data_IF_001493137086
#
_entry.id   IF_001493137086
#
_cell.length_a   1.000
_cell.length_b   1.000
_cell.length_c   1.000
_cell.angle_alpha   90.00
_cell.angle_beta   90.00
_cell.angle_gamma   90.00
#
_symmetry.space_group_name_H-M   'P 1'
#
loop_
_entity.id
_entity.type
_entity.pdbx_description
1 polymer ?
#
# COMPACT_ATOMS: atom_id res chain seq x y z
N UNK A 1 1.51 -14.71 -6.70
CA UNK A 1 2.46 -14.35 -6.93
C UNK A 1 2.30 -13.16 -8.13
N UNK A 2 2.32 -12.03 -7.29
CA UNK A 2 1.94 -10.62 -8.19
C UNK A 2 3.63 -9.54 -8.66
N UNK A 3 3.82 -9.53 -9.70
CA UNK A 3 4.71 -8.34 -9.99
C UNK A 3 4.56 -6.90 -10.25
N UNK A 4 4.52 -5.86 -9.85
CA UNK A 4 4.04 -4.09 -10.08
C UNK A 4 5.17 -3.34 -9.93
N UNK A 5 5.25 -3.24 -11.70
CA UNK A 5 6.12 -1.99 -12.27
C UNK A 5 5.43 -1.02 -12.68
N UNK A 6 6.08 0.06 -12.05
CA UNK A 6 5.13 1.39 -12.23
C UNK A 6 5.90 2.74 -11.86
N UNK A 7 5.09 3.67 -12.61
CA UNK A 7 6.15 5.19 -12.21
C UNK A 7 4.78 6.10 -11.43
N UNK A 8 5.35 7.03 -10.37
CA UNK A 8 4.55 7.69 -9.99
C UNK A 8 5.27 9.12 -10.05
N UNK A 9 4.14 10.11 -10.82
CA UNK A 9 4.94 11.32 -10.76
C UNK A 9 4.74 12.13 -9.78
N UNK A 10 6.52 12.76 -8.82
CA UNK A 10 6.48 13.67 -8.14
C UNK A 10 5.57 14.99 -7.39
N UNK A 11 5.78 15.60 -6.43
CA UNK A 11 5.60 16.85 -6.04
C UNK A 11 6.26 18.21 -7.11
N UNK A 12 7.64 17.59 -7.41
CA UNK A 12 8.24 18.75 -8.60
C UNK A 12 7.81 18.48 -10.11
N UNK A 13 6.77 17.18 -9.97
CA UNK A 13 5.97 16.96 -11.84
C UNK A 13 7.25 15.89 -12.39
N UNK A 14 8.26 15.21 -11.74
CA UNK A 14 9.01 14.49 -12.29
C UNK A 14 8.81 12.85 -12.16
N UNK A 15 8.95 12.02 -12.91
CA UNK A 15 8.67 10.42 -12.87
C UNK A 15 9.60 10.14 -12.37
N UNK A 16 9.11 9.21 -10.81
CA UNK A 16 10.20 8.39 -9.94
C UNK A 16 8.93 6.66 -10.43
N UNK A 17 10.54 5.72 -10.60
CA UNK A 17 10.53 4.12 -10.86
C UNK A 17 9.57 3.86 -9.30
N UNK A 18 8.63 3.05 -10.08
CA UNK A 18 8.36 2.01 -8.83
C UNK A 18 8.42 0.78 -8.89
N UNK A 19 8.56 -0.40 -7.63
CA UNK A 19 8.51 -2.02 -7.98
C UNK A 19 8.19 -2.50 -7.48
N UNK A 20 6.77 -3.74 -6.91
CA UNK A 20 6.35 -3.93 -5.92
C UNK A 20 6.09 -5.33 -6.61
N UNK A 21 6.29 -6.48 -5.36
CA UNK A 21 5.90 -7.94 -5.36
C UNK A 21 5.52 -8.39 -4.20
N UNK A 22 4.58 -9.35 -4.26
CA UNK A 22 3.96 -9.50 -3.43
C UNK A 22 3.93 -11.65 -3.64
N UNK A 23 3.58 -12.41 -3.07
CA UNK A 23 3.58 -13.76 -2.38
C UNK A 23 2.78 -14.22 -1.78
N UNK A 24 1.64 -14.62 -2.04
CA UNK A 24 0.73 -15.13 -0.98
C UNK A 24 0.40 -17.03 -1.05
N UNK A 25 0.46 -16.85 0.22
CA UNK A 25 0.93 -18.99 0.68
C UNK A 25 -0.32 -19.03 1.11
N UNK A 26 -1.18 -20.13 0.94
CA UNK A 26 -1.85 -21.01 1.35
C UNK A 26 -1.53 -22.06 2.57
N UNK A 27 -1.26 -21.95 4.00
CA UNK A 27 -0.36 -22.56 4.80
C UNK A 27 -1.24 -23.73 5.36
N UNK A 28 -2.56 -24.15 5.16
CA UNK A 28 -3.72 -24.63 5.43
C UNK A 28 -4.89 -23.89 5.03
N UNK A 29 -6.10 -25.03 5.37
CA UNK A 29 -7.47 -24.61 4.61
C UNK A 29 -7.96 -23.42 5.05
N UNK A 30 -7.39 -22.71 6.10
CA UNK A 30 -7.83 -21.51 6.50
C UNK A 30 -6.60 -20.52 6.65
N UNK A 31 -5.48 -20.72 7.45
CA UNK A 31 -4.51 -19.84 7.12
C UNK A 31 -3.77 -19.85 5.99
N UNK A 32 -3.07 -18.34 6.26
CA UNK A 32 -2.17 -18.23 5.07
C UNK A 32 -1.14 -17.07 5.14
N UNK A 33 -0.18 -17.24 4.81
CA UNK A 33 1.08 -16.13 4.62
C UNK A 33 1.33 -15.37 3.57
N UNK A 34 1.44 -14.17 3.71
CA UNK A 34 1.93 -13.23 2.23
C UNK A 34 3.17 -12.45 2.84
N UNK A 35 3.78 -12.54 2.09
CA UNK A 35 5.34 -12.05 1.75
C UNK A 35 4.97 -10.40 1.05
N UNK A 36 5.82 -9.44 0.83
CA UNK A 36 5.70 -8.25 -0.14
C UNK A 36 7.21 -7.60 0.23
N UNK A 37 7.51 -7.21 -0.87
CA UNK A 37 8.94 -6.69 -1.55
C UNK A 37 8.47 -5.41 -2.25
N UNK A 38 9.10 -4.11 -1.65
CA UNK A 38 8.73 -2.91 -2.70
C UNK A 38 10.27 -2.04 -2.51
N UNK A 39 10.12 -1.36 -3.86
CA UNK A 39 11.22 0.38 -4.09
C UNK A 39 10.42 1.24 -4.79
N UNK A 40 10.67 2.15 -3.82
CA UNK A 40 9.91 3.35 -4.57
C UNK A 40 11.42 4.40 -4.59
N UNK A 41 11.28 4.87 -5.44
CA UNK A 41 11.95 6.03 -6.04
C UNK A 41 11.05 7.62 -5.92
N UNK A 42 11.72 8.22 -4.92
CA UNK A 42 11.41 9.27 -4.24
C UNK A 42 12.66 10.47 -4.59
N UNK A 43 12.04 11.96 -4.78
CA UNK A 43 13.13 12.97 -4.60
C UNK A 43 13.62 13.15 -2.93
N UNK A 44 13.35 12.17 -1.80
CA UNK A 44 13.52 11.85 -0.68
C UNK A 44 15.16 10.92 -0.81
N UNK A 45 14.96 10.09 -1.55
CA UNK A 45 15.84 8.86 -1.27
C UNK A 45 14.92 7.49 -2.15
N UNK A 46 15.61 6.61 -2.38
CA UNK A 46 14.50 5.14 -2.48
C UNK A 46 14.06 4.37 -1.32
N UNK A 47 12.73 4.41 -1.63
CA UNK A 47 11.93 3.19 -0.05
C UNK A 47 12.48 2.18 -0.25
N UNK A 48 13.03 1.21 0.65
CA UNK A 48 13.21 0.12 0.02
C UNK A 48 12.03 -0.67 1.66
N UNK A 49 11.05 -1.68 1.28
CA UNK A 49 9.94 -2.01 2.17
C UNK A 49 9.70 -3.83 2.01
N UNK A 50 9.96 -4.02 3.35
CA UNK A 50 9.49 -5.62 3.18
C UNK A 50 8.61 -5.94 4.18
N UNK A 51 7.37 -6.26 3.52
CA UNK A 51 6.36 -7.02 4.31
C UNK A 51 6.03 -8.47 4.32
N UNK A 52 5.19 -8.07 5.80
CA UNK A 52 4.95 -10.18 6.24
C UNK A 52 3.47 -10.10 7.00
N UNK A 53 2.80 -10.75 6.17
CA UNK A 53 1.45 -11.20 6.99
C UNK A 53 0.79 -12.39 7.49
N UNK A 54 0.37 -12.67 8.63
CA UNK A 54 -0.13 -13.64 9.11
C UNK A 54 -1.99 -13.96 8.87
N UNK A 55 -2.51 -14.46 8.48
CA UNK A 55 -3.66 -14.08 8.03
C UNK A 55 -4.41 -15.61 7.95
N UNK A 56 -6.22 -15.30 8.51
CA UNK A 56 -7.10 -16.48 8.49
C UNK A 56 -7.66 -16.14 7.11
N UNK A 57 -8.26 -17.14 6.60
CA UNK A 57 -9.51 -16.74 5.63
C UNK A 57 -10.41 -17.99 5.85
N UNK A 58 -10.78 -17.57 6.81
CA UNK A 58 -12.40 -18.82 7.54
C UNK A 58 -13.15 -19.22 6.20
N UNK A 59 -13.71 -18.37 5.11
CA UNK A 59 -15.05 -17.83 4.01
C UNK A 59 -14.38 -17.27 3.22
N UNK A 60 -14.64 -17.92 1.91
CA UNK A 60 -14.31 -17.45 0.68
C UNK A 60 -14.43 -15.60 0.95
N UNK A 61 -14.36 -14.41 0.28
CA UNK A 61 -14.61 -13.14 0.17
C UNK A 61 -14.31 -12.32 2.31
N UNK A 62 -13.96 -13.53 3.12
CA UNK A 62 -13.23 -12.93 4.48
C UNK A 62 -11.95 -13.48 4.45
N UNK A 63 -10.91 -12.72 5.08
CA UNK A 63 -9.68 -12.61 5.33
C UNK A 63 -9.17 -11.71 6.55
N UNK A 64 -8.10 -11.47 7.50
CA UNK A 64 -7.89 -11.41 8.36
C UNK A 64 -7.09 -11.46 9.23
N UNK A 65 -6.04 -10.76 9.86
CA UNK A 65 -4.99 -11.12 10.12
C UNK A 65 -4.16 -10.19 10.78
N UNK A 66 -2.67 -10.40 11.14
CA UNK A 66 -1.46 -9.45 11.81
C UNK A 66 -0.46 -8.80 10.55
N UNK A 67 -0.38 -7.96 10.46
CA UNK A 67 0.85 -7.55 9.27
C UNK A 67 2.10 -7.16 10.28
N UNK A 68 3.29 -7.09 9.58
CA UNK A 68 4.38 -6.57 10.22
C UNK A 68 5.25 -6.18 8.88
N UNK A 69 5.75 -4.87 9.20
CA UNK A 69 6.40 -4.00 7.28
C UNK A 69 8.22 -3.18 8.42
N UNK A 70 9.23 -3.30 7.35
CA UNK A 70 10.04 -3.00 7.85
C UNK A 70 10.49 -2.55 6.35
N UNK A 71 10.82 -1.01 6.93
CA UNK A 71 11.23 -0.37 5.72
C UNK A 71 12.59 0.74 6.03
N UNK A 72 13.47 1.26 4.40
CA UNK A 72 14.52 2.25 5.11
C UNK A 72 14.53 2.99 3.71
N UNK A 73 15.44 3.72 3.90
CA UNK A 73 15.53 4.52 2.54
C UNK A 73 16.89 5.06 2.32
N UNK A 74 17.04 4.48 1.08
CA UNK A 74 18.49 4.68 0.60
C UNK A 74 19.44 5.99 0.69
N UNK A 75 20.79 6.14 1.37
CA UNK A 75 21.67 7.17 1.49
C UNK A 75 21.17 8.11 2.70
N UNK A 76 19.96 7.85 3.54
CA UNK A 76 20.11 8.20 5.07
C UNK A 76 20.03 7.31 5.62
N UNK A 77 20.74 7.41 6.76
CA UNK A 77 19.97 6.33 8.23
C UNK A 77 19.05 6.57 8.58
N UNK A 78 17.78 5.99 8.23
CA UNK A 78 16.86 6.17 8.28
C UNK A 78 16.16 4.52 8.41
N UNK A 79 16.13 3.74 9.42
CA UNK A 79 14.86 2.65 9.00
C UNK A 79 13.44 2.84 9.96
N UNK A 80 12.50 2.59 9.34
CA UNK A 80 11.11 2.22 10.27
C UNK A 80 10.63 1.17 10.36
N UNK A 81 9.87 0.70 11.58
CA UNK A 81 9.00 -0.55 11.53
C UNK A 81 7.49 -0.46 12.35
N UNK A 82 6.74 -0.94 11.16
CA UNK A 82 5.62 -0.95 12.05
C UNK A 82 4.89 -2.63 12.06
N UNK A 83 3.94 -2.55 12.76
CA UNK A 83 3.19 -3.61 13.02
C UNK A 83 1.27 -3.17 13.16
N UNK A 84 0.61 -4.03 13.31
CA UNK A 84 -0.87 -3.81 13.39
C UNK A 84 -1.90 -5.28 12.65
N UNK A 85 -2.73 -4.85 12.77
CA UNK A 85 -3.97 -6.25 12.93
C UNK A 85 -5.12 -5.39 11.11
N UNK A 86 -5.63 -5.99 10.83
CA UNK A 86 -5.64 -6.11 9.18
C UNK A 86 -7.02 -6.56 9.08
N UNK A 87 -8.00 -6.69 8.22
CA UNK A 87 -8.69 -6.99 7.46
C UNK A 87 -9.59 -6.31 6.06
N UNK A 88 -10.00 -7.78 5.61
CA UNK A 88 -10.32 -7.41 4.12
C UNK A 88 -12.07 -8.38 4.17
N UNK A 89 -13.18 -7.73 3.79
CA UNK A 89 -14.90 -8.50 3.88
C UNK A 89 -15.08 -7.98 2.31
N UNK A 90 -15.58 -8.99 1.61
CA UNK A 90 -16.79 -8.70 0.42
C UNK A 90 -17.53 -8.53 1.04
N UNK A 91 -18.52 -7.52 1.05
CA UNK A 91 -19.63 -7.16 1.05
C UNK A 91 -20.65 -6.97 0.02
N UNK A 92 -20.36 -7.39 -1.11
CA UNK A 92 -21.25 -7.49 -1.71
C UNK A 92 -20.77 -8.08 -3.37
N UNK A 93 -21.73 -8.29 -4.25
CA UNK A 93 -20.87 -9.50 -5.62
C UNK A 93 -19.67 -8.37 -6.25
N UNK A 94 -18.85 -8.66 -6.55
CA UNK A 94 -17.74 -7.86 -6.93
C UNK A 94 -17.01 -6.48 -5.92
N UNK A 95 -17.16 -6.39 -4.73
CA UNK A 95 -17.01 -5.33 -3.83
C UNK A 95 -16.56 -6.07 -2.50
N UNK A 96 -15.15 -5.29 -2.51
CA UNK A 96 -14.10 -5.78 -1.22
C UNK A 96 -14.13 -4.29 -0.68
N UNK A 97 -14.08 -4.33 0.87
CA UNK A 97 -13.49 -3.61 1.94
C UNK A 97 -12.68 -3.76 2.34
N UNK A 98 -11.23 -3.50 2.65
CA UNK A 98 -10.11 -3.95 3.53
C UNK A 98 -9.96 -2.66 4.31
N UNK A 99 -9.38 -2.97 5.58
CA UNK A 99 -9.46 -2.08 6.75
C UNK A 99 -8.21 -2.41 7.77
N UNK A 100 -8.00 -1.24 7.70
CA UNK A 100 -6.12 -1.95 9.01
C UNK A 100 -5.80 -0.67 9.96
N UNK A 101 -5.27 -0.97 11.10
CA UNK A 101 -4.52 0.22 12.00
C UNK A 101 -3.42 -0.72 12.54
N UNK A 102 -2.51 -0.11 12.71
CA UNK A 102 -1.07 -0.19 13.01
C UNK A 102 -0.22 1.01 13.88
N UNK A 103 1.03 0.94 14.36
CA UNK A 103 1.77 2.04 15.04
C UNK A 103 3.29 1.30 14.61
N UNK A 104 3.93 2.21 14.61
CA UNK A 104 5.26 1.88 14.41
C UNK A 104 6.24 3.11 14.67
N UNK A 105 7.25 3.12 14.38
CA UNK A 105 8.63 3.36 15.24
C UNK A 105 9.62 3.50 14.00
N UNK A 106 9.94 4.65 14.13
CA UNK A 106 11.44 5.03 13.22
C UNK A 106 12.49 5.68 14.13
N UNK A 107 13.81 4.75 13.59
CA UNK A 107 15.24 4.91 14.05
C UNK A 107 15.66 6.41 13.34
N UNK A 108 16.28 6.65 13.78
CA UNK A 108 17.07 8.30 14.01
C UNK A 108 16.62 9.46 14.78
N UNK A 109 15.44 9.58 14.63
CA UNK A 109 14.62 10.78 15.82
C UNK A 109 13.55 10.23 16.48
N UNK A 110 13.66 8.89 17.17
CA UNK A 110 12.81 8.61 17.66
C UNK A 110 11.38 8.65 17.82
N UNK A 111 11.38 8.53 16.23
CA UNK A 111 9.51 9.06 15.50
C UNK A 111 8.60 7.69 15.92
N UNK A 112 7.76 8.33 16.80
CA UNK A 112 6.76 6.65 17.07
C UNK A 112 5.31 7.61 16.12
N UNK A 113 4.52 6.96 15.85
CA UNK A 113 3.16 6.90 15.27
C UNK A 113 2.23 5.55 14.70
N UNK A 114 1.06 6.09 14.54
CA UNK A 114 0.53 5.70 14.50
C UNK A 114 -0.93 5.75 13.34
N UNK A 115 -1.17 4.79 13.35
CA UNK A 115 -1.89 4.50 11.58
C UNK A 115 -3.21 3.98 11.30
N UNK A 116 -3.56 3.57 10.37
CA UNK A 116 -4.64 3.81 10.03
C UNK A 116 -5.07 3.82 8.33
N UNK A 117 -6.13 2.80 7.68
CA UNK A 117 -6.76 2.73 6.48
C UNK A 117 -7.78 2.00 6.00
N UNK A 118 -8.30 2.60 4.76
CA UNK A 118 -9.26 1.75 4.38
C UNK A 118 -9.29 1.83 2.68
N UNK A 119 -10.25 0.78 2.33
CA UNK A 119 -10.12 0.66 0.46
C UNK A 119 -11.33 0.06 0.70
N UNK A 120 -11.90 0.49 -0.59
CA UNK A 120 -13.09 -0.02 -1.49
C UNK A 120 -12.66 -0.19 -3.13
N UNK A 121 -12.93 -1.72 -2.86
CA UNK A 121 -12.70 -2.54 -4.59
C UNK A 121 -13.97 -2.52 -4.99
N UNK A 122 -13.85 -2.34 -6.28
CA UNK A 122 -15.33 -2.69 -7.25
C UNK A 122 -15.04 -3.13 -8.39
N UNK A 123 -15.22 -3.92 -9.04
CA UNK A 123 -15.07 -4.69 -10.11
C UNK A 123 -16.32 -4.05 -10.85
N UNK A 124 -16.22 -3.73 -11.88
CA UNK A 124 -17.22 -2.58 -13.01
C UNK A 124 -17.13 -3.86 -14.07
N UNK A 125 -16.15 -5.01 -14.17
CA UNK A 125 -16.52 -5.87 -15.02
C UNK A 125 -16.16 -7.44 -14.80
N UNK A 126 -15.71 -8.21 -15.44
CA UNK A 126 -14.42 -9.21 -15.43
C UNK A 126 -13.12 -9.02 -15.47
N UNK A 127 -12.99 -8.13 -16.05
CA UNK A 127 -11.74 -7.50 -16.76
C UNK A 127 -11.29 -5.99 -16.12
N UNK A 128 -11.97 -5.47 -15.38
CA UNK A 128 -11.34 -4.09 -14.64
C UNK A 128 -12.87 -4.03 -13.27
N UNK A 129 -11.51 -3.09 -12.44
CA UNK A 129 -11.91 -2.56 -11.30
C UNK A 129 -11.44 -1.57 -11.01
N UNK A 130 -12.40 -0.45 -9.90
CA UNK A 130 -11.75 0.52 -9.46
C UNK A 130 -11.66 0.13 -8.00
N UNK A 131 -10.27 0.60 -7.32
CA UNK A 131 -10.35 1.21 -6.15
C UNK A 131 -10.03 2.61 -5.52
N UNK A 132 -10.53 3.00 -4.10
CA UNK A 132 -10.51 3.87 -3.22
C UNK A 132 -9.93 3.45 -2.32
N UNK A 133 -9.06 4.29 -2.25
CA UNK A 133 -8.44 4.11 -1.07
C UNK A 133 -8.08 5.49 0.01
N UNK A 134 -8.18 5.06 1.55
CA UNK A 134 -7.39 6.47 2.41
C UNK A 134 -6.57 5.42 3.33
N UNK A 135 -5.58 6.44 3.59
CA UNK A 135 -4.47 6.20 4.62
C UNK A 135 -4.40 7.49 5.88
N UNK A 136 -4.43 7.04 7.06
CA UNK A 136 -3.85 8.43 7.86
C UNK A 136 -3.09 7.87 8.55
N UNK A 137 -1.89 8.43 9.05
CA UNK A 137 -1.07 8.33 10.32
C UNK A 137 -0.77 9.76 10.77
N UNK A 138 -0.60 9.75 12.21
CA UNK A 138 0.09 10.30 13.11
C UNK A 138 1.40 10.23 13.70
N UNK A 139 1.97 11.00 13.71
CA UNK A 139 3.21 11.73 13.88
C UNK A 139 3.31 12.88 15.49
N UNK A 140 3.09 12.27 16.53
CA UNK A 140 3.29 13.00 17.46
C UNK A 140 4.51 12.75 18.36
N UNK A 141 5.73 13.87 17.96
CA UNK A 141 7.26 14.16 18.78
C UNK A 141 7.26 14.93 19.59
N UNK A 142 8.56 15.12 19.54
CA UNK A 142 8.47 16.56 20.18
C UNK A 142 9.57 17.19 19.34
N UNK A 143 10.13 16.45 18.74
CA UNK A 143 10.69 17.28 17.65
C UNK A 143 10.00 17.80 15.95
N UNK A 144 9.35 16.48 16.13
CA UNK A 144 7.87 16.63 14.94
C UNK A 144 6.63 16.48 15.21
N UNK A 145 5.94 17.57 14.46
CA UNK A 145 4.60 17.00 14.87
C UNK A 145 3.36 17.18 13.56
N UNK A 146 2.67 16.08 12.91
CA UNK A 146 2.51 16.19 11.84
C UNK A 146 1.25 15.16 11.31
N UNK A 147 0.42 15.07 10.92
CA UNK A 147 -1.03 14.56 10.57
C UNK A 147 -1.48 13.85 8.96
N UNK A 148 -0.50 12.53 8.63
CA UNK A 148 -0.48 12.79 7.28
C UNK A 148 -1.80 11.81 6.65
N UNK A 149 -2.33 12.76 5.42
CA UNK A 149 -3.55 12.11 4.88
C UNK A 149 -3.41 11.70 3.46
N UNK A 150 -3.44 10.81 2.73
CA UNK A 150 -3.21 9.64 1.90
C UNK A 150 -4.59 9.75 1.02
N UNK A 151 -5.47 9.62 -0.30
CA UNK A 151 -6.22 9.06 -1.25
C UNK A 151 -5.98 8.86 -2.32
N UNK A 152 -6.28 8.01 -2.69
CA UNK A 152 -6.14 6.92 -4.35
C UNK A 152 -7.38 6.81 -4.55
N UNK A 153 -7.42 6.81 -5.73
CA UNK A 153 -8.21 6.39 -7.02
C UNK A 153 -7.77 5.56 -8.16
N UNK A 154 -7.52 4.23 -7.77
CA UNK A 154 -7.27 3.09 -8.74
C UNK A 154 -7.91 2.84 -9.94
N UNK A 155 -7.84 2.77 -11.01
CA UNK A 155 -8.28 1.54 -12.20
C UNK A 155 -7.42 0.86 -12.16
N UNK A 156 -7.42 -0.61 -12.87
CA UNK A 156 -7.06 -1.66 -12.76
C UNK A 156 -8.25 -2.23 -14.10
N UNK A 157 -7.03 -2.31 -15.20
CA UNK A 157 -7.41 -3.70 -16.00
C UNK A 157 -6.71 -5.15 -16.27
N UNK A 158 -7.36 -5.99 -16.04
CA UNK A 158 -6.52 -7.38 -16.10
C UNK A 158 -7.72 -7.93 -17.09
N UNK A 159 -7.25 -8.35 -18.56
CA UNK A 159 -7.69 -9.25 -18.86
C UNK A 159 -7.73 -10.89 -18.51
N UNK A 160 -8.90 -11.33 -18.61
CA UNK A 160 -9.02 -12.45 -18.78
C UNK A 160 -8.14 -13.55 -19.46
N UNK A 161 -7.47 -14.35 -18.66
CA UNK A 161 -6.66 -15.31 -19.82
C UNK A 161 -5.16 -14.87 -20.26
N UNK A 162 -5.02 -13.61 -20.01
CA UNK A 162 -3.65 -13.01 -19.75
C UNK A 162 -2.96 -12.68 -18.18
N UNK A 163 -1.93 -13.22 -18.17
CA UNK A 163 -0.95 -12.82 -16.32
C UNK A 163 -0.83 -11.11 -16.46
N UNK A 164 -1.07 -10.36 -17.18
CA UNK A 164 -0.49 -9.24 -17.21
C UNK A 164 -2.04 -8.45 -17.00
N UNK A 165 -1.43 -7.00 -16.44
CA UNK A 165 -2.22 -5.97 -16.03
C UNK A 165 -1.90 -4.66 -16.39
N UNK A 166 -2.86 -3.62 -16.20
CA UNK A 166 -2.35 -2.26 -16.41
C UNK A 166 -3.29 -1.39 -15.19
N UNK A 167 -2.41 -0.63 -14.51
CA UNK A 167 -3.01 0.04 -13.61
C UNK A 167 -2.98 2.02 -13.81
N UNK A 168 -3.77 2.65 -13.79
CA UNK A 168 -3.60 4.12 -13.36
C UNK A 168 -3.92 4.40 -12.23
N UNK A 169 -3.90 5.34 -11.49
CA UNK A 169 -4.25 5.88 -10.33
C UNK A 169 -3.79 7.76 -9.94
N UNK A 170 -4.77 7.86 -9.44
CA UNK A 170 -4.67 9.41 -9.00
C UNK A 170 -4.70 9.37 -7.36
N UNK A 171 -3.69 10.01 -6.89
CA UNK A 171 -3.65 9.93 -5.20
C UNK A 171 -3.33 11.64 -5.00
N UNK A 172 -4.33 11.77 -3.74
CA UNK A 172 -3.86 13.35 -3.42
C UNK A 172 -3.23 13.00 -1.89
N UNK A 173 -2.19 13.72 -1.13
CA UNK A 173 -1.46 13.74 -0.89
C UNK A 173 -1.45 14.81 0.49
N UNK A 174 -2.08 14.89 1.47
CA UNK A 174 -1.57 16.47 2.81
C UNK A 174 -0.96 15.97 3.90
N UNK A 175 -0.31 17.19 4.66
CA UNK A 175 0.04 16.79 5.79
C UNK A 175 -0.24 18.34 6.62
N UNK A 176 -0.71 17.66 7.50
CA UNK A 176 -1.45 18.76 8.60
C UNK A 176 -0.70 19.58 9.76
N UNK A 177 -0.52 19.91 10.52
CA UNK A 177 -0.23 19.67 11.78
C UNK A 177 1.25 20.90 11.82
N UNK A 178 1.73 21.11 12.79
CA UNK A 178 2.76 22.00 12.92
C UNK A 178 4.14 21.86 12.32
N UNK A 179 4.35 20.60 11.61
CA UNK A 179 5.09 20.40 10.92
C UNK A 179 4.63 19.94 9.62
N UNK A 180 3.61 20.87 8.99
CA UNK A 180 2.88 20.27 8.03
C UNK A 180 3.17 20.92 6.39
N UNK A 181 2.65 20.07 5.99
CA UNK A 181 3.39 20.73 4.12
C UNK A 181 2.19 21.18 3.17
N UNK A 182 1.77 21.38 2.25
CA UNK A 182 1.05 21.88 0.78
C UNK A 182 0.78 20.51 0.74
N UNK A 183 -0.51 19.83 0.66
CA UNK A 183 -1.41 18.65 -0.02
C UNK A 183 -1.05 19.31 -1.96
N UNK A 184 -0.98 17.82 -2.41
CA UNK A 184 -0.39 17.57 -3.88
C UNK A 184 -0.71 16.05 -3.82
N UNK A 185 -1.14 16.20 -5.29
CA UNK A 185 -1.67 15.32 -6.41
C UNK A 185 -0.84 14.62 -6.89
N UNK A 186 -0.98 13.23 -7.54
CA UNK A 186 0.02 12.73 -8.51
C UNK A 186 -0.55 11.82 -9.43
N UNK A 187 0.12 11.43 -10.03
CA UNK A 187 -0.41 10.66 -10.98
C UNK A 187 0.49 9.50 -11.06
N UNK A 188 0.05 8.11 -11.05
CA UNK A 188 0.47 7.03 -11.16
C UNK A 188 0.41 5.67 -12.29
N UNK A 189 1.07 5.63 -13.23
CA UNK A 189 0.86 4.35 -13.99
C UNK A 189 1.77 3.25 -14.24
N UNK A 190 1.08 1.86 -14.45
CA UNK A 190 1.97 0.75 -14.44
C UNK A 190 1.74 -0.50 -15.24
N UNK A 191 2.38 -1.56 -14.62
CA UNK A 191 1.51 -2.83 -15.23
C UNK A 191 1.89 -3.80 -14.02
N UNK A 192 1.06 -5.06 -14.38
CA UNK A 192 1.03 -5.93 -13.12
C UNK A 192 1.09 -7.12 -13.80
N UNK A 193 2.02 -7.64 -13.18
CA UNK A 193 1.97 -9.16 -13.91
C UNK A 193 1.78 -10.30 -12.67
N UNK A 194 0.82 -11.45 -13.07
CA UNK A 194 0.32 -12.04 -12.05
C UNK A 194 0.99 -13.72 -12.27
N UNK A 195 1.34 -14.31 -11.73
CA UNK A 195 1.97 -15.82 -11.88
C UNK A 195 0.82 -16.52 -11.31
N UNK A 196 0.64 -17.39 -12.20
CA UNK A 196 -0.71 -18.71 -11.39
C UNK A 196 -2.01 -18.21 -11.60
N UNK A 197 -2.32 -17.43 -12.07
CA UNK A 197 -3.33 -17.31 -12.24
C UNK A 197 -4.33 -16.63 -13.88
N UNK A 198 -5.30 -17.00 -13.97
CA UNK A 198 -5.67 -17.25 -15.70
C UNK A 198 -5.82 -15.12 -15.84
N UNK A 199 -5.81 -14.71 -15.35
CA UNK A 199 -5.86 -13.18 -14.85
C UNK A 199 -6.79 -12.89 -15.00
N UNK A 200 -8.32 -11.48 -15.28
CA UNK A 200 -9.12 -11.02 -14.25
C UNK A 200 -9.42 -10.45 -13.13
N UNK A 201 -10.51 -10.05 -12.70
CA UNK A 201 -10.56 -9.09 -11.31
C UNK A 201 -10.63 -10.34 -10.61
N UNK A 202 -9.74 -10.10 -9.32
CA UNK A 202 -9.85 -11.37 -8.39
C UNK A 202 -10.51 -11.08 -6.70
N UNK A 203 -11.61 -11.06 -6.55
CA UNK A 203 -12.47 -10.76 -5.18
C UNK A 203 -12.46 -11.65 -4.25
N UNK A 204 -11.73 -13.22 -4.38
CA UNK A 204 -11.63 -13.60 -3.54
C UNK A 204 -10.67 -14.27 -2.78
N UNK A 205 -9.30 -13.90 -3.70
CA UNK A 205 -7.95 -14.65 -2.82
C UNK A 205 -6.90 -13.16 -2.85
N UNK A 206 -7.70 -11.81 -3.09
CA UNK A 206 -6.93 -10.70 -3.03
C UNK A 206 -5.74 -10.32 -2.00
N UNK A 207 -4.14 -10.26 -2.33
CA UNK A 207 -3.24 -9.59 -1.34
C UNK A 207 -4.03 -8.47 -0.95
N UNK A 208 -3.97 -8.53 0.60
CA UNK A 208 -3.60 -7.45 1.14
C UNK A 208 -2.56 -6.30 0.75
N UNK A 209 -2.79 -4.83 1.13
CA UNK A 209 -2.07 -3.78 0.54
C UNK A 209 -1.23 -3.97 1.39
N UNK A 210 0.05 -3.55 0.92
CA UNK A 210 1.27 -3.18 1.44
C UNK A 210 0.71 -1.49 2.28
N UNK A 211 1.25 -1.27 3.48
CA UNK A 211 1.14 -0.15 4.22
C UNK A 211 2.47 0.26 4.01
N UNK A 212 2.86 1.73 3.97
CA UNK A 212 3.80 2.83 3.85
C UNK A 212 3.58 4.15 4.50
N UNK A 213 3.50 4.08 6.39
CA UNK A 213 2.61 5.53 6.89
C UNK A 213 3.93 6.58 6.74
N UNK A 214 5.05 6.29 6.21
CA UNK A 214 6.29 6.78 6.88
C UNK A 214 6.64 7.77 4.92
N UNK A 215 6.03 7.06 3.87
CA UNK A 215 6.41 7.25 2.90
C UNK A 215 5.99 8.82 2.30
N UNK A 216 4.59 9.26 2.78
CA UNK A 216 4.68 10.90 2.58
C UNK A 216 5.08 11.74 2.89
N UNK A 217 6.10 11.30 4.00
CA UNK A 217 7.02 12.23 5.02
C UNK A 217 8.64 12.19 4.30
N UNK A 218 9.30 11.11 3.44
CA UNK A 218 10.27 11.04 2.88
C UNK A 218 10.05 11.49 1.71
N UNK A 219 9.08 11.27 1.06
CA UNK A 219 8.71 11.95 -0.51
C UNK A 219 9.30 13.60 -0.42
N UNK A 220 8.92 14.14 0.98
CA UNK A 220 9.12 15.63 0.76
C UNK A 220 10.16 16.18 1.61
N UNK A 221 11.14 15.24 1.77
CA UNK A 221 12.08 15.63 2.42
C UNK A 221 11.74 16.15 3.77
N UNK A 222 10.87 15.72 4.83
CA UNK A 222 9.99 16.44 6.32
C UNK A 222 11.21 15.67 7.26
N UNK A 223 12.31 14.78 6.86
CA UNK A 223 12.83 14.09 7.70
C UNK A 223 14.06 14.09 7.99
#
# INVERSE_FOLDING_TARGET
MSLDLGSTEDEAGEWRGAFASSVDVRITGVHGLQGDLAFSETAGGTIGSLGAHVYMAPRPGQKYGLFFNLSDVDGRSMAWASAGAEGMFRIAEGTIVEGRIGLGAADGNSLDYIFGGASLVHALSPALEIEAAFDIADFDEAAFRATSLESSLTARYSPEGAPWGLYASLIHSDLTGRDGARGATRIGLGVTYRLGTSGGVDTDTRPFRAADPVAPLVRRGLW
#
